data_IF_750777744553
#
_entry.id   IF_750777744553
#
_cell.length_a   1.000
_cell.length_b   1.000
_cell.length_c   1.000
_cell.angle_alpha   90.00
_cell.angle_beta   90.00
_cell.angle_gamma   90.00
#
_symmetry.space_group_name_H-M   'P 1'
#
loop_
_entity.id
_entity.type
_entity.pdbx_description
1 polymer ?
#
# COMPACT_ATOMS: atom_id res chain seq x y z
N UNK A 1 -11.09 0.65 -5.13
CA UNK A 1 -11.76 -0.19 -4.10
C UNK A 1 -10.79 -1.35 -3.98
N UNK A 2 -10.44 -1.46 -2.88
CA UNK A 2 -9.44 -2.88 -2.23
C UNK A 2 -10.05 -4.18 -2.57
N UNK A 3 -8.94 -4.60 -3.23
CA UNK A 3 -9.27 -6.49 -3.44
C UNK A 3 -8.63 -7.18 -2.81
N UNK A 4 -9.05 -8.07 -2.54
CA UNK A 4 -7.78 -9.69 -2.17
C UNK A 4 -8.35 -10.53 -3.46
N UNK A 5 -6.99 -11.14 -3.61
CA UNK A 5 -6.42 -11.67 -4.50
C UNK A 5 -6.01 -13.45 -3.46
N UNK A 6 -7.12 -14.10 -3.15
CA UNK A 6 -6.90 -15.09 -2.80
C UNK A 6 -5.94 -16.44 -3.23
N UNK A 7 -5.44 -16.28 -4.55
CA UNK A 7 -4.62 -16.89 -5.21
C UNK A 7 -3.17 -16.51 -5.37
N UNK A 8 -2.93 -15.39 -5.05
CA UNK A 8 -1.80 -15.19 -4.81
C UNK A 8 -0.53 -15.73 -3.67
N UNK A 9 0.28 -15.84 -3.51
CA UNK A 9 1.71 -16.09 -2.86
C UNK A 9 1.86 -15.05 -1.53
N UNK A 10 1.49 -13.84 -1.60
CA UNK A 10 1.21 -12.67 -0.87
C UNK A 10 0.12 -12.88 0.01
N UNK A 11 0.48 -13.01 1.33
CA UNK A 11 -0.39 -13.07 2.98
C UNK A 11 -1.22 -12.10 2.40
N UNK A 12 -2.66 -12.78 2.53
CA UNK A 12 -3.68 -11.40 2.65
C UNK A 12 -3.72 -10.29 3.77
N UNK A 13 -3.21 -10.60 4.98
CA UNK A 13 -3.17 -9.45 5.89
C UNK A 13 -1.91 -8.25 4.65
N UNK A 14 -1.11 -8.99 4.26
CA UNK A 14 -0.19 -7.89 3.67
C UNK A 14 -0.78 -7.09 1.98
N UNK A 15 -1.44 -8.14 1.82
CA UNK A 15 -2.45 -7.22 0.23
C UNK A 15 -3.14 -6.12 0.62
N UNK A 16 -4.06 -6.21 2.30
CA UNK A 16 -4.44 -4.79 2.97
C UNK A 16 -3.60 -4.32 2.90
N UNK A 17 -2.60 -4.14 4.24
CA UNK A 17 -1.78 -3.27 4.89
C UNK A 17 -1.05 -2.53 3.76
N UNK A 18 -0.31 -3.42 2.16
CA UNK A 18 -0.32 -2.66 0.96
C UNK A 18 -1.13 -1.51 0.17
N UNK A 19 -2.11 -1.98 0.58
CA UNK A 19 -3.16 -1.03 -0.34
C UNK A 19 -3.66 0.00 0.34
N UNK A 20 -3.73 -0.74 1.67
CA UNK A 20 -4.31 0.56 3.02
C UNK A 20 -2.78 1.82 2.97
N UNK A 21 -1.76 0.90 2.70
CA UNK A 21 -0.59 1.99 2.50
C UNK A 21 -0.64 3.42 1.67
N UNK A 22 -0.68 2.67 0.40
CA UNK A 22 -1.00 3.30 -0.70
C UNK A 22 -1.70 4.24 -0.61
N UNK A 23 -3.20 3.99 0.23
CA UNK A 23 -4.15 4.94 0.15
C UNK A 23 -3.47 6.23 1.17
N UNK A 24 -2.75 5.71 2.20
CA UNK A 24 -2.48 6.80 3.26
C UNK A 24 -1.86 7.61 2.53
N UNK A 25 -0.38 6.98 1.61
CA UNK A 25 0.44 7.80 0.66
C UNK A 25 0.02 8.59 -0.51
N UNK A 26 -1.02 8.90 -0.73
CA UNK A 26 -1.72 9.28 -1.66
C UNK A 26 -2.80 10.20 -1.35
N UNK A 27 -2.55 10.36 0.37
CA UNK A 27 -3.70 10.94 1.20
C UNK A 27 -5.11 10.74 1.05
N UNK A 28 -5.57 9.43 0.20
CA UNK A 28 -7.01 9.67 0.44
C UNK A 28 -7.20 9.44 1.88
N UNK A 29 -6.47 9.31 2.56
CA UNK A 29 -7.35 9.39 4.21
C UNK A 29 -6.30 11.12 4.76
N UNK A 30 -6.65 11.37 5.46
CA UNK A 30 -5.97 12.67 5.79
C UNK A 30 -5.92 12.18 7.10
N UNK A 31 -4.45 12.51 7.91
CA UNK A 31 -4.36 12.52 9.31
C UNK A 31 -5.43 13.42 10.31
N UNK A 32 -6.07 12.16 11.41
CA UNK A 32 -6.98 12.81 12.47
C UNK A 32 -8.23 11.96 11.54
N UNK A 33 -8.33 11.57 10.75
CA UNK A 33 -9.52 10.67 10.25
C UNK A 33 -9.50 9.02 10.68
N UNK A 34 -10.18 8.61 10.71
CA UNK A 34 -10.59 6.59 11.34
C UNK A 34 -10.44 6.31 10.06
N UNK A 35 -9.96 5.11 9.93
CA UNK A 35 -10.03 3.93 8.88
C UNK A 35 -11.63 3.25 9.45
N UNK A 36 -12.21 2.63 8.26
CA UNK A 36 -13.13 1.73 9.02
C UNK A 36 -12.80 0.47 10.29
N UNK A 37 -14.10 0.36 10.88
CA UNK A 37 -13.32 -0.42 11.80
C UNK A 37 -13.40 -1.71 11.17
N UNK A 38 -12.47 -2.72 12.26
CA UNK A 38 -11.63 -3.91 11.93
C UNK A 38 -12.84 -4.33 11.30
N UNK A 39 -14.09 -4.93 11.98
CA UNK A 39 -15.03 -5.89 11.32
C UNK A 39 -15.90 -5.43 10.50
N UNK A 40 -15.90 -4.03 10.66
CA UNK A 40 -16.29 -3.77 9.10
C UNK A 40 -15.84 -3.88 7.88
N UNK A 41 -14.66 -3.48 8.05
CA UNK A 41 -13.59 -3.83 6.55
C UNK A 41 -13.55 -5.41 6.55
N UNK A 42 -13.63 -6.30 7.15
CA UNK A 42 -13.18 -7.85 7.28
C UNK A 42 -14.95 -8.56 6.88
N UNK A 43 -15.69 -7.44 7.02
CA UNK A 43 -17.06 -8.41 6.26
C UNK A 43 -17.17 -8.08 5.09
N UNK A 44 -16.73 -6.63 4.16
CA UNK A 44 -16.75 -5.92 3.35
C UNK A 44 -16.24 -7.01 2.43
N UNK A 45 -14.59 -7.52 3.03
CA UNK A 45 -13.55 -7.49 1.97
C UNK A 45 -14.00 -9.25 1.81
N UNK A 46 -14.61 -10.36 3.01
CA UNK A 46 -14.81 -11.35 2.58
C UNK A 46 -13.71 -12.18 4.07
N UNK A 47 -13.20 -10.93 4.61
CA UNK A 47 -11.92 -11.73 5.18
C UNK A 47 -12.26 -12.11 6.92
N UNK A 48 -11.39 -12.61 8.00
CA UNK A 48 -11.49 -12.80 8.58
C UNK A 48 -10.75 -11.83 9.61
N UNK A 49 -11.64 -11.01 10.65
CA UNK A 49 -11.34 -9.95 11.30
C UNK A 49 -9.74 -9.66 11.96
N UNK A 50 -9.31 -10.90 12.52
CA UNK A 50 -7.86 -11.09 12.72
C UNK A 50 -7.35 -10.95 11.45
N UNK A 51 -7.16 -11.36 10.66
CA UNK A 51 -6.54 -10.86 9.44
C UNK A 51 -6.26 -9.08 8.93
N UNK A 52 -7.09 -8.08 9.40
CA UNK A 52 -7.74 -7.12 8.83
C UNK A 52 -6.92 -6.51 10.37
N UNK A 53 -6.93 -6.69 11.59
CA UNK A 53 -6.55 -6.51 12.83
C UNK A 53 -5.02 -6.94 12.07
N UNK A 54 -4.27 -7.34 12.17
CA UNK A 54 -2.94 -7.72 11.15
C UNK A 54 -2.65 -6.42 10.89
N UNK A 55 -3.13 -6.80 9.46
CA UNK A 55 -2.69 -5.18 8.93
C UNK A 55 -2.62 -3.82 9.39
N UNK A 56 -3.85 -3.83 10.60
CA UNK A 56 -3.93 -2.35 10.89
C UNK A 56 -2.46 -2.38 11.73
N UNK A 57 -2.48 -3.24 12.50
CA UNK A 57 -1.14 -3.43 14.09
C UNK A 57 0.07 -3.24 12.73
N UNK A 58 0.92 -3.63 11.44
CA UNK A 58 1.71 -3.57 10.99
C UNK A 58 1.51 -2.18 10.56
N UNK A 59 0.71 -1.37 10.01
CA UNK A 59 0.79 0.36 9.80
C UNK A 59 0.90 0.57 11.06
N UNK A 60 0.52 0.60 12.01
CA UNK A 60 0.37 1.55 13.28
C UNK A 60 2.07 1.25 13.44
N UNK A 61 2.99 0.00 13.35
CA UNK A 61 4.15 -0.56 13.92
C UNK A 61 4.71 0.49 13.11
N UNK A 62 4.29 1.02 11.36
CA UNK A 62 5.13 1.66 10.90
C UNK A 62 5.01 3.46 11.33
N UNK A 63 4.06 3.63 11.94
CA UNK A 63 3.55 4.87 12.34
C UNK A 63 2.80 5.66 11.49
N UNK A 64 1.97 4.77 10.30
CA UNK A 64 0.89 5.54 9.61
C UNK A 64 -0.46 5.36 10.88
N UNK A 65 -0.97 4.64 11.88
CA UNK A 65 -1.87 4.61 12.29
C UNK A 65 -1.61 4.39 14.11
N UNK A 66 -2.41 5.10 14.37
CA UNK A 66 -2.48 5.16 15.90
C UNK A 66 -3.72 4.52 16.25
N UNK A 67 -3.91 2.88 17.18
CA UNK A 67 -4.42 2.09 17.55
C UNK A 67 -5.09 2.38 19.02
N UNK A 68 -6.25 2.71 19.19
CA UNK A 68 -6.79 2.80 20.95
C UNK A 68 -7.91 1.97 20.74
N UNK A 69 -7.61 1.21 22.20
CA UNK A 69 -8.51 -0.03 22.23
C UNK A 69 -10.01 1.16 22.28
N UNK A 70 -11.45 0.84 22.12
CA UNK A 70 -12.29 1.29 22.08
C UNK A 70 -12.50 2.31 21.17
N UNK A 71 -11.28 2.74 20.32
CA UNK A 71 -11.40 3.72 19.71
C UNK A 71 -11.15 3.80 17.98
N UNK A 72 -10.50 2.37 17.90
CA UNK A 72 -9.99 2.34 16.30
C UNK A 72 -9.13 2.34 15.79
N UNK A 73 -9.24 2.76 14.74
CA UNK A 73 -7.41 2.67 14.09
C UNK A 73 -7.76 4.65 13.57
N UNK A 74 -6.68 5.66 14.09
CA UNK A 74 -7.11 6.78 13.17
C UNK A 74 -5.56 7.44 12.69
N UNK A 75 -5.58 7.68 11.46
CA UNK A 75 -4.74 8.04 10.57
C UNK A 75 -3.97 9.18 11.55
N UNK A 76 -2.40 8.85 11.40
CA UNK A 76 -1.31 9.73 12.42
C UNK A 76 -0.94 10.58 10.89
N UNK A 77 -0.21 12.34 11.67
CA UNK A 77 0.04 12.67 10.64
C UNK A 77 1.48 12.18 10.84
N UNK A 78 2.40 11.53 9.74
CA UNK A 78 3.74 10.92 9.70
C UNK A 78 4.56 11.86 8.64
N UNK A 79 5.60 12.28 9.53
CA UNK A 79 6.58 13.06 8.46
C UNK A 79 7.32 12.25 7.59
N UNK A 80 7.35 12.67 6.47
CA UNK A 80 8.01 11.66 5.12
C UNK A 80 9.47 11.45 5.62
N UNK A 81 10.23 10.58 6.00
CA UNK A 81 11.77 10.56 5.72
C UNK A 81 12.42 10.63 4.99
N UNK A 82 13.52 11.37 4.87
CA UNK A 82 14.48 11.82 4.21
C UNK A 82 14.93 10.82 3.31
N UNK A 83 15.57 10.52 1.83
CA UNK A 83 15.27 9.61 1.49
C UNK A 83 16.96 9.26 2.02
N UNK A 84 17.99 8.07 2.22
CA UNK A 84 19.06 8.48 2.40
C UNK A 84 20.01 7.50 1.27
N UNK A 85 21.61 7.42 1.02
CA UNK A 85 22.03 6.89 0.55
C UNK A 85 21.61 5.70 -0.22
N UNK A 86 21.50 4.65 -0.01
CA UNK A 86 20.72 3.57 0.14
C UNK A 86 19.15 3.53 -0.83
N UNK A 87 18.54 4.70 -0.44
CA UNK A 87 16.90 4.02 -0.33
C UNK A 87 16.72 4.37 -2.23
N UNK A 88 17.53 4.58 -2.78
CA UNK A 88 17.11 5.08 -4.49
C UNK A 88 17.57 3.40 -4.73
N UNK A 89 18.59 3.07 -4.76
CA UNK A 89 18.80 1.39 -4.95
C UNK A 89 18.43 0.29 -4.38
N UNK A 90 17.53 0.70 -3.16
CA UNK A 90 16.82 -0.17 -2.38
C UNK A 90 15.53 -0.56 -3.36
N UNK A 91 14.91 0.66 -4.10
CA UNK A 91 13.64 0.95 -4.71
C UNK A 91 13.89 0.54 -6.42
N UNK A 92 15.44 0.78 -6.99
CA UNK A 92 15.52 0.97 -8.10
C UNK A 92 15.83 -0.79 -8.63
N UNK A 93 16.53 -1.54 -7.48
CA UNK A 93 16.68 -3.19 -7.78
C UNK A 93 15.34 -3.93 -7.55
N UNK A 94 14.82 -3.99 -6.78
CA UNK A 94 13.48 -4.44 -7.05
C UNK A 94 12.48 -4.47 -8.57
N UNK A 95 12.65 -3.03 -8.86
CA UNK A 95 11.60 -2.31 -9.75
C UNK A 95 12.75 -3.24 -11.17
N UNK A 96 13.88 -3.15 -11.80
CA UNK A 96 14.91 -3.87 -12.43
C UNK A 96 14.44 -4.87 -12.78
N UNK A 97 13.87 -5.71 -11.40
CA UNK A 97 13.97 -7.53 -11.35
C UNK A 97 12.30 -7.65 -11.91
N UNK A 98 11.34 -7.03 -11.32
CA UNK A 98 10.22 -6.60 -12.09
C UNK A 98 10.27 -6.54 -13.16
N UNK A 99 10.64 -5.91 -14.01
CA UNK A 99 10.91 -5.32 -15.55
C UNK A 99 11.35 -6.68 -16.01
N UNK A 100 12.35 -7.01 -15.49
CA UNK A 100 13.13 -8.31 -16.60
C UNK A 100 12.21 -9.46 -15.96
N UNK A 101 11.09 -9.67 -15.14
CA UNK A 101 10.18 -10.32 -15.10
C UNK A 101 9.24 -10.50 -15.86
N UNK A 102 8.33 -9.10 -15.85
CA UNK A 102 7.18 -8.92 -17.07
C UNK A 102 7.90 -9.11 -18.55
N UNK A 103 9.13 -8.75 -18.81
CA UNK A 103 9.75 -8.95 -20.13
C UNK A 103 9.51 -10.75 -20.32
N UNK A 104 10.07 -11.23 -19.26
CA UNK A 104 10.39 -13.06 -19.39
C UNK A 104 8.65 -13.65 -19.52
N UNK A 105 8.04 -12.69 -18.65
CA UNK A 105 6.66 -13.43 -19.20
C UNK A 105 5.95 -13.40 -20.24
N UNK A 106 6.73 -12.30 -21.35
CA UNK A 106 5.95 -12.52 -22.70
C UNK A 106 5.73 -10.55 -22.96
N UNK A 107 5.80 -9.89 -21.99
CA UNK A 107 4.88 -8.26 -21.98
C UNK A 107 6.12 -7.54 -22.82
N UNK A 108 5.73 -6.74 -23.30
CA UNK A 108 7.20 -6.12 -24.36
C UNK A 108 7.40 -5.08 -23.94
N UNK A 109 8.57 -4.61 -24.40
CA UNK A 109 9.20 -2.83 -24.08
C UNK A 109 8.65 -1.89 -23.81
N UNK A 110 7.57 -1.96 -25.14
CA UNK A 110 6.47 -0.78 -25.54
C UNK A 110 5.45 -0.46 -24.31
N UNK A 111 4.80 -1.81 -24.02
CA UNK A 111 3.77 -1.89 -23.14
C UNK A 111 4.18 -1.60 -21.34
N UNK A 112 5.85 -2.28 -21.30
CA UNK A 112 6.17 -2.16 -19.78
C UNK A 112 6.44 -0.16 -19.53
N UNK A 113 7.17 0.60 -21.06
CA UNK A 113 7.58 1.49 -20.73
C UNK A 113 6.16 2.30 -20.05
N UNK A 114 5.01 1.87 -21.07
CA UNK A 114 3.75 2.63 -21.48
C UNK A 114 2.91 3.18 -20.04
N UNK A 115 2.85 1.86 -19.06
CA UNK A 115 2.55 1.57 -18.11
C UNK A 115 3.49 1.68 -16.99
N UNK A 116 4.37 1.94 -17.26
CA UNK A 116 5.47 2.53 -16.44
C UNK A 116 4.95 3.97 -16.09
N UNK A 117 4.98 4.59 -17.32
CA UNK A 117 4.56 6.32 -17.84
C UNK A 117 3.56 6.31 -16.78
N UNK A 118 2.14 5.44 -16.86
CA UNK A 118 1.18 5.63 -16.45
C UNK A 118 0.87 5.76 -15.05
N UNK A 119 1.68 4.56 -14.67
CA UNK A 119 1.58 4.90 -13.41
C UNK A 119 2.18 5.64 -12.53
N UNK A 120 3.55 6.57 -13.08
CA UNK A 120 4.02 7.48 -12.66
C UNK A 120 3.22 9.00 -12.75
N UNK A 121 2.64 8.79 -13.71
CA UNK A 121 1.07 9.91 -14.22
C UNK A 121 0.62 10.14 -12.87
N UNK A 122 -0.01 8.80 -12.90
CA UNK A 122 -1.23 8.71 -11.51
C UNK A 122 -0.67 9.40 -10.27
N UNK A 123 1.05 9.25 -9.87
CA UNK A 123 1.74 9.33 -9.00
C UNK A 123 1.62 10.89 -8.39
N UNK A 124 2.13 11.60 -9.56
CA UNK A 124 2.85 13.15 -9.96
C UNK A 124 1.18 13.53 -9.56
N UNK A 125 0.41 13.15 -10.21
CA UNK A 125 -0.73 14.08 -10.19
C UNK A 125 -1.57 13.81 -9.16
N UNK A 126 -1.48 13.31 -8.32
CA UNK A 126 -1.56 12.93 -6.41
C UNK A 126 -1.23 13.73 -5.93
N UNK A 127 0.09 14.01 -6.30
CA UNK A 127 1.54 14.60 -5.43
C UNK A 127 1.56 16.05 -5.47
N UNK A 128 0.64 16.65 -6.71
CA UNK A 128 0.48 17.86 -7.14
C UNK A 128 -0.79 18.34 -5.72
N UNK A 129 -1.51 17.59 -5.85
CA UNK A 129 -3.05 18.14 -4.70
C UNK A 129 -2.62 18.29 -3.29
#
# INVERSE_FOLDING_TARGET
MLRIDLASRVPVYEQIANRLRAELVSRKFSPGEKLPPVRTLAVNLGVHHNTVAEAYRQLATEGWLELRRHHGATVRERDQPAAGPDTMERFTRPLQELIAKGLADGLSPSLLAREMIETARRLEGKASL
#
